data_IF_838862174483
#
_entry.id   IF_838862174483
#
_cell.length_a   1.000
_cell.length_b   1.000
_cell.length_c   1.000
_cell.angle_alpha   90.00
_cell.angle_beta   90.00
_cell.angle_gamma   90.00
#
_symmetry.space_group_name_H-M   'P 1'
#
loop_
_entity.id
_entity.type
_entity.pdbx_description
1 polymer ?
#
# COMPACT_ATOMS: atom_id res chain seq x y z
N UNK A 1 -16.94 10.86 9.62
CA UNK A 1 -17.44 11.39 8.50
C UNK A 1 -16.58 12.51 8.05
N UNK A 2 -15.68 12.85 8.15
CA UNK A 2 -14.04 13.40 7.47
C UNK A 2 -13.31 12.50 6.56
N UNK A 3 -13.25 11.48 6.95
CA UNK A 3 -12.24 10.59 6.59
C UNK A 3 -12.73 10.17 5.22
N UNK A 4 -13.76 9.75 4.96
CA UNK A 4 -14.27 8.86 3.80
C UNK A 4 -14.22 9.95 3.04
N UNK A 5 -14.54 11.52 2.98
CA UNK A 5 -14.59 12.14 1.60
C UNK A 5 -13.41 12.84 1.41
N UNK A 6 -12.10 12.57 2.16
CA UNK A 6 -11.13 12.80 2.10
C UNK A 6 -10.17 11.66 1.06
N UNK A 7 -10.62 10.76 1.08
CA UNK A 7 -9.98 9.24 0.56
C UNK A 7 -10.70 9.88 -1.29
N UNK A 8 -11.66 9.79 -1.58
CA UNK A 8 -12.64 10.13 -2.48
C UNK A 8 -11.84 11.26 -3.34
N UNK A 9 -11.88 12.39 -2.86
CA UNK A 9 -11.14 13.90 -3.26
C UNK A 9 -10.10 13.65 -4.15
N UNK A 10 -9.15 12.96 -2.87
CA UNK A 10 -7.34 13.12 -3.56
C UNK A 10 -7.23 12.31 -5.01
N UNK A 11 -8.39 11.45 -5.65
CA UNK A 11 -8.49 10.82 -6.74
C UNK A 11 -8.81 11.75 -7.54
N UNK A 12 -9.69 12.61 -7.49
CA UNK A 12 -10.17 13.97 -8.51
C UNK A 12 -9.08 14.68 -9.09
N UNK A 13 -7.86 15.08 -8.72
CA UNK A 13 -7.12 16.48 -8.93
C UNK A 13 -5.47 15.58 -9.13
N UNK A 14 -5.55 14.86 -10.54
CA UNK A 14 -4.26 14.83 -11.02
C UNK A 14 -4.22 16.24 -12.26
N UNK A 15 -3.31 16.92 -12.34
CA UNK A 15 -3.40 17.45 -12.96
C UNK A 15 -3.07 16.88 -14.78
N UNK A 16 -4.33 17.47 -15.95
CA UNK A 16 -3.86 17.09 -17.22
C UNK A 16 -2.92 16.68 -17.59
N UNK A 17 -1.81 15.96 -18.07
CA UNK A 17 -0.67 15.87 -18.51
C UNK A 17 -1.15 16.75 -20.27
N UNK A 18 -0.09 17.44 -20.48
CA UNK A 18 -0.38 17.82 -21.49
C UNK A 18 -0.12 17.26 -22.41
N UNK A 19 -0.60 17.02 -23.79
CA UNK A 19 -0.35 16.30 -24.91
C UNK A 19 0.84 16.49 -25.27
N UNK A 20 1.68 15.82 -25.06
CA UNK A 20 3.30 15.56 -26.08
C UNK A 20 2.94 15.19 -27.37
N UNK A 21 3.40 16.04 -28.28
CA UNK A 21 3.43 16.10 -29.76
C UNK A 21 4.05 15.37 -30.08
N UNK A 22 3.73 14.22 -30.97
CA UNK A 22 4.51 12.84 -31.55
C UNK A 22 5.25 13.58 -32.80
N UNK A 23 6.32 13.01 -32.79
CA UNK A 23 7.25 13.64 -34.18
C UNK A 23 6.92 13.57 -35.36
N UNK A 24 6.90 14.86 -36.22
CA UNK A 24 6.73 14.97 -37.36
C UNK A 24 7.08 13.92 -38.68
N UNK A 25 6.52 12.91 -38.69
CA UNK A 25 7.03 11.75 -40.11
C UNK A 25 6.48 10.72 -40.47
N UNK A 26 5.35 9.90 -39.39
CA UNK A 26 4.64 9.12 -39.62
C UNK A 26 3.18 9.00 -39.92
N UNK A 27 3.26 9.13 -41.75
CA UNK A 27 1.62 8.96 -41.53
C UNK A 27 1.72 7.04 -41.66
N UNK A 28 0.40 7.42 -40.50
CA UNK A 28 -0.02 6.21 -39.79
C UNK A 28 -1.42 5.73 -40.54
N UNK A 29 -1.67 5.24 -41.68
CA UNK A 29 -2.68 5.03 -42.34
C UNK A 29 -2.94 3.24 -41.80
N UNK A 30 -3.34 3.52 -40.44
CA UNK A 30 -3.96 2.18 -39.58
C UNK A 30 -5.64 2.27 -40.09
N UNK A 31 -5.81 1.87 -40.95
CA UNK A 31 -7.59 1.21 -41.01
C UNK A 31 -7.84 0.22 -39.42
N UNK A 32 -8.85 0.80 -38.34
CA UNK A 32 -8.64 -0.26 -37.49
C UNK A 32 -9.96 -1.21 -37.52
N UNK A 33 -9.24 -2.02 -37.93
CA UNK A 33 -9.97 -3.31 -38.44
C UNK A 33 -10.24 -3.94 -36.57
N UNK A 34 -10.95 -3.82 -35.92
CA UNK A 34 -10.95 -4.95 -34.85
C UNK A 34 -12.09 -6.39 -35.14
N UNK A 35 -10.32 -7.33 -35.36
CA UNK A 35 -11.02 -9.06 -35.47
C UNK A 35 -11.51 -9.38 -34.45
N UNK A 36 -12.64 -9.63 -34.45
CA UNK A 36 -13.71 -10.65 -33.67
C UNK A 36 -13.65 -11.74 -34.21
N UNK A 37 -12.98 -12.91 -33.28
CA UNK A 37 -12.81 -14.32 -33.72
C UNK A 37 -13.33 -14.88 -34.48
N UNK A 38 -14.24 -14.60 -34.89
CA UNK A 38 -14.96 -15.72 -35.91
C UNK A 38 -14.72 -14.94 -37.82
N UNK A 39 -13.75 -14.24 -38.25
CA UNK A 39 -13.63 -14.32 -39.83
C UNK A 39 -13.96 -13.23 -40.21
N UNK A 40 -15.21 -12.56 -39.60
CA UNK A 40 -15.79 -11.38 -39.93
C UNK A 40 -15.23 -9.76 -40.02
N UNK A 41 -15.19 -8.98 -41.18
CA UNK A 41 -14.62 -7.95 -40.90
C UNK A 41 -16.08 -7.10 -40.26
N UNK A 42 -16.28 -6.15 -39.07
CA UNK A 42 -17.39 -5.31 -38.54
C UNK A 42 -16.91 -4.03 -38.36
N UNK A 43 -17.67 -3.20 -39.19
CA UNK A 43 -17.84 -2.08 -39.74
C UNK A 43 -17.79 -1.00 -37.93
N UNK A 44 -17.56 0.09 -37.97
CA UNK A 44 -17.54 1.15 -36.74
C UNK A 44 -18.91 1.37 -36.40
N UNK A 45 -20.04 0.90 -37.00
CA UNK A 45 -21.12 1.22 -36.63
C UNK A 45 -21.52 -0.55 -35.97
N UNK A 46 -21.51 -1.70 -36.49
CA UNK A 46 -21.29 -2.80 -35.55
C UNK A 46 -20.48 -2.93 -34.40
N UNK A 47 -19.66 -2.70 -34.59
CA UNK A 47 -18.14 -2.03 -33.58
C UNK A 47 -18.96 -1.37 -32.36
N UNK A 48 -19.49 -0.19 -32.92
CA UNK A 48 -20.30 0.76 -32.10
C UNK A 48 -21.82 0.07 -31.21
N UNK A 49 -22.17 -0.43 -31.96
CA UNK A 49 -23.89 -1.39 -31.37
C UNK A 49 -22.93 -2.52 -30.79
N UNK A 50 -22.26 -3.57 -30.78
CA UNK A 50 -21.61 -4.48 -30.07
C UNK A 50 -20.83 -3.83 -28.37
N UNK A 51 -20.27 -2.71 -28.34
CA UNK A 51 -20.09 -1.97 -27.49
C UNK A 51 -20.83 -1.55 -26.58
N UNK A 52 -21.43 -1.04 -27.47
CA UNK A 52 -23.12 -0.43 -26.40
C UNK A 52 -24.02 -1.57 -25.77
N UNK A 53 -24.32 -2.91 -26.41
CA UNK A 53 -25.16 -3.52 -25.92
C UNK A 53 -24.23 -5.00 -24.64
N UNK A 54 -22.80 -4.94 -25.21
CA UNK A 54 -22.22 -5.91 -24.10
C UNK A 54 -21.20 -5.18 -23.20
N UNK A 55 -20.70 -3.49 -23.19
CA UNK A 55 -19.98 -3.17 -21.94
C UNK A 55 -21.02 -2.41 -21.26
N UNK A 56 -21.96 -1.69 -21.81
CA UNK A 56 -23.11 -0.76 -21.40
C UNK A 56 -23.53 -1.45 -20.07
N UNK A 57 -24.49 -3.01 -19.99
CA UNK A 57 -24.93 -3.33 -18.75
C UNK A 57 -24.30 -3.79 -17.89
N UNK A 58 -22.66 -4.18 -18.51
CA UNK A 58 -21.71 -4.56 -17.34
C UNK A 58 -20.89 -3.29 -16.44
N UNK A 59 -20.82 -2.20 -17.30
CA UNK A 59 -20.65 -0.98 -16.53
C UNK A 59 -21.90 -0.43 -15.22
N UNK A 60 -23.24 -0.76 -16.29
CA UNK A 60 -24.27 -0.41 -15.00
C UNK A 60 -24.45 -1.34 -13.90
N UNK A 61 -23.79 -2.69 -13.60
CA UNK A 61 -23.85 -3.69 -13.04
C UNK A 61 -22.49 -3.18 -11.84
N UNK A 62 -21.21 -2.87 -12.47
CA UNK A 62 -20.78 -2.29 -11.56
C UNK A 62 -21.12 -1.60 -10.85
N UNK A 63 -21.46 -0.47 -11.40
CA UNK A 63 -21.71 0.81 -10.69
C UNK A 63 -22.87 0.76 -9.48
N UNK A 64 -24.10 -0.20 -9.41
CA UNK A 64 -25.00 -0.86 -9.00
C UNK A 64 -24.20 -1.54 -7.75
N UNK A 65 -22.58 -2.43 -7.74
CA UNK A 65 -22.36 -2.95 -7.18
C UNK A 65 -21.63 -2.24 -6.05
N UNK A 66 -20.94 -0.64 -6.55
CA UNK A 66 -20.30 0.06 -5.88
C UNK A 66 -21.27 0.97 -4.55
N UNK A 67 -22.87 0.79 -5.00
CA UNK A 67 -23.72 1.40 -4.32
C UNK A 67 -23.78 0.29 -3.55
N UNK A 68 -23.78 -0.61 -3.77
CA UNK A 68 -24.43 -1.69 -2.23
C UNK A 68 -23.22 -2.00 -1.69
N UNK A 69 -22.04 -2.07 -2.02
CA UNK A 69 -20.93 -2.46 -1.43
C UNK A 69 -20.63 -1.24 -0.63
N UNK A 70 -20.84 -0.17 -1.00
CA UNK A 70 -20.58 1.25 0.33
C UNK A 70 -21.94 0.80 1.22
N UNK A 71 -23.17 1.00 0.57
CA UNK A 71 -24.00 0.81 2.13
C UNK A 71 -23.73 -0.10 2.48
N UNK A 72 -23.59 -1.08 2.13
CA UNK A 72 -22.88 -2.91 3.15
C UNK A 72 -22.04 -2.21 4.08
N UNK A 73 -20.91 -1.56 3.15
CA UNK A 73 -19.91 -0.43 4.34
C UNK A 73 -20.48 0.01 5.91
N UNK A 74 -21.20 0.44 5.48
CA UNK A 74 -21.88 1.32 6.84
C UNK A 74 -22.79 0.44 7.61
N UNK A 75 -23.27 -0.76 7.23
CA UNK A 75 -24.34 -1.45 7.63
C UNK A 75 -23.04 -2.45 8.40
N UNK A 76 -21.91 -2.95 8.13
CA UNK A 76 -21.26 -4.05 8.29
C UNK A 76 -20.27 -3.55 9.71
N UNK A 77 -20.77 -4.37 10.86
CA UNK A 77 -19.07 -4.42 11.72
C UNK A 77 -18.07 -4.83 11.20
N UNK A 78 -18.21 -5.89 10.39
CA UNK A 78 -16.95 -6.13 9.35
C UNK A 78 -15.99 -4.80 8.78
N UNK A 79 -17.11 -4.26 8.18
CA UNK A 79 -16.95 -3.29 7.67
C UNK A 79 -16.00 -1.81 8.21
N UNK A 80 -15.92 -2.16 9.43
CA UNK A 80 -15.75 -0.89 10.86
C UNK A 80 -13.88 -1.26 10.60
N UNK A 81 -14.06 -2.67 11.22
CA UNK A 81 -12.71 -3.09 11.50
C UNK A 81 -11.80 -3.09 10.39
N UNK A 82 -12.16 -2.99 9.08
CA UNK A 82 -11.64 -3.02 7.69
C UNK A 82 -11.15 -1.81 7.78
N UNK A 83 -11.83 -0.85 7.72
CA UNK A 83 -11.59 0.84 7.62
C UNK A 83 -10.42 1.38 8.61
N UNK A 84 -10.88 1.29 9.50
CA UNK A 84 -9.81 0.72 10.84
C UNK A 84 -7.98 0.71 10.36
N UNK A 85 -8.33 -0.82 10.24
CA UNK A 85 -6.80 -1.69 9.08
C UNK A 85 -6.33 -0.98 8.42
N UNK A 86 -7.14 -0.20 6.90
CA UNK A 86 -6.88 0.06 6.16
C UNK A 86 -6.05 1.89 6.02
N UNK A 87 -6.61 1.83 7.25
CA UNK A 87 -5.87 3.47 7.74
C UNK A 87 -4.83 3.04 8.44
N UNK A 88 -4.62 2.26 9.08
CA UNK A 88 -3.37 1.87 9.79
C UNK A 88 -2.36 1.40 9.15
N UNK A 89 -2.85 0.96 8.11
CA UNK A 89 -1.81 0.16 6.84
C UNK A 89 -1.34 1.51 5.91
N UNK A 90 -2.18 2.32 5.21
CA UNK A 90 -1.44 3.70 5.04
C UNK A 90 -0.83 4.31 5.82
N UNK A 91 -0.78 4.25 6.69
CA UNK A 91 0.00 5.35 7.97
C UNK A 91 1.60 4.13 8.05
N UNK A 92 1.47 2.75 8.21
CA UNK A 92 2.41 2.12 8.41
C UNK A 92 3.31 1.99 7.00
N UNK A 93 2.56 2.63 5.70
CA UNK A 93 3.41 2.19 4.50
C UNK A 93 4.18 3.49 4.57
N UNK A 94 4.50 4.99 5.26
CA UNK A 94 4.59 6.00 5.24
C UNK A 94 5.73 6.25 6.17
N UNK A 95 6.28 4.90 7.15
CA UNK A 95 7.37 4.72 8.20
C UNK A 95 8.44 4.54 7.11
N UNK A 96 8.94 4.47 6.30
CA UNK A 96 10.18 4.04 5.56
C UNK A 96 11.33 4.95 5.86
N UNK A 97 12.45 5.23 6.67
CA UNK A 97 13.26 6.06 6.78
C UNK A 97 13.56 6.51 5.72
N UNK A 98 13.69 8.12 5.19
CA UNK A 98 14.25 8.54 4.17
C UNK A 98 15.51 9.44 4.64
N UNK A 99 16.77 8.60 3.86
CA UNK A 99 17.92 9.17 4.56
C UNK A 99 18.86 9.81 3.22
N UNK A 100 19.88 10.58 3.54
CA UNK A 100 20.59 11.36 2.27
C UNK A 100 20.76 9.60 1.88
N UNK A 101 21.36 8.75 2.00
CA UNK A 101 21.95 7.88 1.17
C UNK A 101 20.78 6.71 0.11
N UNK A 102 19.27 6.76 1.13
CA UNK A 102 17.91 5.91 0.10
C UNK A 102 17.51 6.77 -0.44
N UNK A 103 17.19 8.19 -0.48
CA UNK A 103 16.40 9.06 -1.08
C UNK A 103 16.11 8.77 -2.55
N UNK A 104 17.10 8.64 -3.37
CA UNK A 104 17.19 8.80 -4.28
C UNK A 104 17.11 6.47 -5.17
N UNK A 105 17.58 5.77 -3.84
CA UNK A 105 17.40 4.61 -4.16
C UNK A 105 16.60 3.94 -4.85
N UNK A 106 15.35 4.23 -5.00
CA UNK A 106 14.14 3.55 -5.01
C UNK A 106 13.82 2.42 -3.79
N UNK A 107 14.52 2.35 -2.77
CA UNK A 107 13.91 1.72 -1.23
C UNK A 107 12.73 1.53 -1.29
N UNK A 108 12.00 2.80 -1.37
CA UNK A 108 10.70 2.95 -0.98
C UNK A 108 9.61 2.56 -1.52
N UNK A 109 10.27 2.74 -2.98
CA UNK A 109 9.29 2.19 -4.05
C UNK A 109 8.15 0.81 -3.58
N UNK A 110 8.24 -0.14 -3.50
CA UNK A 110 7.61 -1.31 -3.32
C UNK A 110 6.57 -0.77 -1.86
N UNK A 111 6.73 0.12 -0.80
CA UNK A 111 5.99 0.02 -0.14
C UNK A 111 4.84 0.98 -0.68
N UNK A 112 5.62 2.36 -1.38
CA UNK A 112 4.33 2.77 -2.33
C UNK A 112 3.30 2.35 -3.10
N UNK A 113 4.06 1.13 -3.57
CA UNK A 113 3.27 0.44 -4.78
C UNK A 113 2.01 -0.56 -3.90
N UNK A 114 3.16 -1.16 -2.43
CA UNK A 114 2.28 -1.79 -1.88
C UNK A 114 0.87 -1.10 -0.94
N UNK A 115 0.78 0.29 -1.34
CA UNK A 115 0.11 1.07 -0.75
C UNK A 115 -1.34 1.01 -2.26
N UNK A 116 -0.57 1.47 -3.15
CA UNK A 116 -1.70 1.70 -4.35
C UNK A 116 -2.51 0.42 -4.68
N UNK A 117 -2.10 -1.03 -4.36
CA UNK A 117 -2.37 -2.04 -5.32
C UNK A 117 -3.15 -2.29 -4.10
N UNK A 118 -3.57 -1.78 -2.80
CA UNK A 118 -4.40 -1.89 -1.17
C UNK A 118 -5.60 -1.60 -2.36
N UNK A 119 -5.28 -0.38 -2.76
CA UNK A 119 -6.43 0.86 -2.92
C UNK A 119 -7.05 -0.04 -4.11
N UNK A 120 -6.41 -0.43 -5.12
CA UNK A 120 -6.76 -0.91 -6.06
C UNK A 120 -7.77 -2.24 -6.10
N UNK A 121 -7.12 -3.32 -5.08
CA UNK A 121 -7.53 -4.37 -4.13
C UNK A 121 -9.46 -3.80 -3.99
N UNK A 122 -9.34 -2.82 -2.80
CA UNK A 122 -10.21 -2.48 -2.71
C UNK A 122 -11.20 -2.41 -3.27
N UNK A 123 -11.23 -1.08 -4.19
CA UNK A 123 -11.80 -0.83 -5.46
C UNK A 123 -12.35 -1.55 -6.11
N UNK A 124 -11.35 -3.11 -6.20
CA UNK A 124 -11.90 -4.01 -7.44
C UNK A 124 -13.32 -4.69 -6.76
N UNK A 125 -12.70 -5.21 -5.59
CA UNK A 125 -13.86 -5.57 -4.22
C UNK A 125 -15.09 -5.24 -4.48
N UNK A 126 -14.98 -3.93 -4.18
CA UNK A 126 -16.41 -2.78 -4.27
C UNK A 126 -16.86 -2.78 -5.71
N UNK A 127 -16.72 -3.04 -6.94
CA UNK A 127 -16.92 -3.07 -8.04
C UNK A 127 -17.39 -4.87 -8.45
N UNK A 128 -17.33 -5.58 -7.35
CA UNK A 128 -17.50 -6.85 -7.60
C UNK A 128 -16.46 -8.21 -8.43
N UNK A 129 -15.09 -7.21 -8.60
CA UNK A 129 -14.50 -8.19 -8.98
C UNK A 129 -13.20 -8.97 -8.18
N UNK A 130 -14.07 -9.35 -7.17
CA UNK A 130 -13.61 -10.27 -6.02
C UNK A 130 -12.53 -10.84 -6.27
N UNK A 131 -12.48 -11.51 -7.98
CA UNK A 131 -10.88 -12.44 -8.05
C UNK A 131 -10.05 -11.62 -8.06
N UNK A 132 -9.89 -10.34 -9.02
CA UNK A 132 -9.20 -9.62 -9.33
C UNK A 132 -8.56 -9.11 -7.61
N UNK A 133 -9.63 -8.23 -6.97
CA UNK A 133 -9.50 -7.97 -5.57
C UNK A 133 -8.07 -8.96 -4.71
N UNK A 134 -8.55 -9.83 -5.25
CA UNK A 134 -7.57 -11.00 -4.11
C UNK A 134 -5.98 -11.30 -4.76
N UNK A 135 -6.30 -11.41 -5.98
CA UNK A 135 -4.74 -11.13 -6.63
C UNK A 135 -4.01 -9.92 -6.46
N UNK A 136 -4.47 -8.69 -6.26
CA UNK A 136 -3.78 -6.99 -6.10
C UNK A 136 -3.80 -7.62 -4.31
N UNK A 137 -4.67 -8.02 -3.50
CA UNK A 137 -4.28 -8.47 -2.17
C UNK A 137 -2.84 -9.33 -2.03
N UNK A 138 -2.58 -10.39 -3.04
CA UNK A 138 -1.13 -10.87 -3.15
C UNK A 138 -0.48 -10.03 -3.19
N UNK A 139 -0.34 -9.28 -4.49
CA UNK A 139 0.75 -7.84 -4.90
C UNK A 139 0.91 -6.84 -3.77
N UNK A 140 -0.09 -6.84 -2.50
CA UNK A 140 0.39 -6.45 -1.54
C UNK A 140 1.24 -6.92 -0.37
N UNK A 141 1.37 -8.00 -0.11
CA UNK A 141 2.01 -9.20 0.51
C UNK A 141 3.18 -9.25 -0.24
N UNK A 142 3.46 -9.50 -0.83
CA UNK A 142 4.59 -9.32 -1.76
C UNK A 142 5.19 -7.97 -1.57
N UNK A 143 4.70 -7.03 -2.33
CA UNK A 143 5.60 -5.64 -2.44
C UNK A 143 5.83 -5.12 -1.04
N UNK A 144 5.29 -5.59 0.16
CA UNK A 144 5.77 -5.22 1.19
C UNK A 144 6.75 -6.25 1.63
N UNK A 145 6.49 -7.49 1.24
CA UNK A 145 8.04 -8.43 1.95
C UNK A 145 9.13 -8.14 0.64
N UNK A 146 9.07 -7.70 -0.30
CA UNK A 146 9.59 -6.98 -0.96
C UNK A 146 10.69 -5.65 -0.42
N UNK A 147 10.22 -5.06 -0.01
CA UNK A 147 10.59 -4.55 0.78
C UNK A 147 11.38 -4.43 2.19
N UNK A 148 10.99 -5.31 2.69
CA UNK A 148 12.07 -5.68 3.68
C UNK A 148 12.59 -6.48 3.51
N UNK A 149 12.75 -7.22 2.32
CA UNK A 149 14.41 -7.89 1.47
C UNK A 149 15.16 -6.90 1.09
N UNK A 150 14.47 -5.80 0.47
CA UNK A 150 15.72 -4.98 0.08
C UNK A 150 16.06 -4.29 1.59
N UNK A 151 15.63 -3.77 2.14
CA UNK A 151 16.29 -3.21 3.96
C UNK A 151 17.60 -4.42 4.09
N UNK A 152 17.60 -5.41 3.55
CA UNK A 152 18.63 -6.47 4.28
C UNK A 152 19.07 -6.55 3.10
N UNK A 153 18.81 -6.80 2.06
CA UNK A 153 20.21 -7.35 1.02
C UNK A 153 21.43 -5.98 0.99
N UNK A 154 22.68 -6.65 0.93
CA UNK A 154 23.51 -5.51 1.00
C UNK A 154 23.97 -4.91 -0.40
N UNK A 155 24.02 -5.63 -1.09
CA UNK A 155 23.81 -5.03 -2.66
C UNK A 155 22.66 -3.79 -2.86
N UNK A 156 22.52 -2.75 -2.45
CA UNK A 156 21.36 -1.89 -2.89
C UNK A 156 21.71 -1.91 -4.32
N UNK A 157 22.53 -2.13 -5.31
CA UNK A 157 22.65 -1.52 -6.42
C UNK A 157 21.32 -2.68 -7.00
N UNK A 158 20.86 -4.01 -6.35
CA UNK A 158 19.85 -4.83 -6.88
C UNK A 158 18.85 -3.71 -7.00
N UNK A 159 18.07 -2.80 -6.31
CA UNK A 159 16.98 -2.34 -6.15
C UNK A 159 17.13 -1.26 -7.15
N UNK A 160 17.63 -0.77 -7.99
CA UNK A 160 18.01 0.09 -9.13
C UNK A 160 17.87 -0.50 -10.25
N UNK A 161 18.97 -1.82 -10.35
CA UNK A 161 18.50 -3.00 -11.36
C UNK A 161 17.03 -3.54 -10.88
N UNK A 162 16.15 -3.72 -10.30
CA UNK A 162 14.77 -4.05 -10.08
C UNK A 162 13.95 -3.13 -10.64
N UNK A 163 13.98 -2.10 -10.30
CA UNK A 163 13.22 -0.58 -10.72
C UNK A 163 13.92 -0.57 -12.10
N UNK A 164 14.79 -1.36 -12.89
CA UNK A 164 15.30 -0.85 -14.29
C UNK A 164 14.23 -2.08 -14.76
N UNK A 165 14.00 -3.15 -14.33
CA UNK A 165 13.60 -4.17 -14.68
C UNK A 165 15.05 -5.17 -15.49
N UNK A 166 15.75 -5.10 -14.99
CA UNK A 166 16.91 -5.87 -15.49
C UNK A 166 17.58 -7.24 -14.58
N UNK A 167 16.97 -7.56 -13.23
CA UNK A 167 17.26 -8.44 -12.19
C UNK A 167 14.88 -8.76 -12.11
N UNK A 168 14.84 -9.84 -11.82
CA UNK A 168 13.19 -10.42 -11.34
C UNK A 168 13.42 -10.53 -9.95
N UNK A 169 12.04 -10.22 -9.91
CA UNK A 169 11.60 -10.15 -8.62
C UNK A 169 11.49 -11.46 -7.91
N UNK A 170 12.14 -11.39 -6.44
CA UNK A 170 12.69 -12.79 -5.64
C UNK A 170 11.36 -13.52 -5.66
N UNK A 171 11.67 -14.68 -5.21
CA UNK A 171 10.47 -15.62 -5.36
C UNK A 171 9.88 -15.70 -3.42
N UNK A 172 8.67 -15.60 -3.59
CA UNK A 172 8.17 -15.46 -1.77
C UNK A 172 8.78 -16.12 -1.03
N UNK A 173 9.53 -17.51 -1.23
CA UNK A 173 10.20 -18.22 -0.50
C UNK A 173 11.25 -17.82 0.11
N UNK A 174 12.03 -17.31 -0.86
CA UNK A 174 13.56 -16.78 -0.95
C UNK A 174 13.30 -15.04 -0.57
N UNK A 175 12.41 -14.45 -0.58
CA UNK A 175 12.65 -13.18 0.21
C UNK A 175 12.31 -13.36 1.70
N UNK A 176 11.39 -14.75 2.04
CA UNK A 176 10.86 -15.10 3.62
C UNK A 176 12.34 -15.27 4.17
N UNK A 177 13.32 -16.56 3.56
CA UNK A 177 14.62 -16.72 3.86
C UNK A 177 15.73 -15.74 4.24
N UNK A 178 15.65 -14.87 3.18
CA UNK A 178 16.51 -13.99 3.80
C UNK A 178 16.02 -13.10 4.72
N UNK A 179 14.75 -12.75 4.74
CA UNK A 179 14.01 -12.09 5.92
C UNK A 179 14.56 -12.77 7.30
N UNK A 180 14.39 -14.15 7.17
CA UNK A 180 14.13 -14.53 8.37
C UNK A 180 16.05 -14.39 8.68
N UNK A 181 16.81 -14.51 8.08
CA UNK A 181 18.16 -14.47 8.66
C UNK A 181 18.39 -13.10 9.29
N UNK A 182 17.34 -12.12 9.64
CA UNK A 182 17.81 -11.02 10.40
C UNK A 182 17.32 -11.17 12.12
N UNK A 183 18.07 -10.93 13.27
CA UNK A 183 18.10 -10.80 14.39
C UNK A 183 16.33 -10.19 14.59
N UNK A 184 16.15 -9.72 14.32
CA UNK A 184 15.12 -8.62 15.01
C UNK A 184 13.76 -9.53 14.25
N UNK A 185 13.54 -9.84 13.08
CA UNK A 185 12.74 -10.71 12.59
C UNK A 185 12.64 -12.07 13.38
N UNK A 186 13.80 -13.08 13.15
CA UNK A 186 13.91 -13.86 14.33
C UNK A 186 13.23 -14.33 15.80
N UNK A 187 13.89 -13.70 16.15
CA UNK A 187 13.07 -12.91 17.80
C UNK A 187 11.21 -12.12 17.72
N UNK A 188 11.38 -11.75 16.63
CA UNK A 188 9.47 -11.48 16.56
C UNK A 188 8.92 -12.41 16.15
N UNK A 189 9.34 -13.17 14.93
CA UNK A 189 9.09 -14.71 14.48
C UNK A 189 8.49 -15.29 15.72
N UNK A 190 9.63 -16.06 16.12
CA UNK A 190 9.77 -16.58 17.26
C UNK A 190 8.48 -16.84 18.39
N UNK A 191 7.95 -15.14 18.78
CA UNK A 191 6.87 -14.95 19.50
C UNK A 191 5.46 -15.10 18.79
N UNK A 192 5.76 -14.16 17.77
CA UNK A 192 4.48 -14.14 16.50
C UNK A 192 4.09 -14.73 15.88
N UNK A 193 5.30 -15.75 15.38
CA UNK A 193 4.80 -17.13 14.36
C UNK A 193 4.42 -16.72 12.72
N UNK A 194 4.63 -14.95 12.40
CA UNK A 194 4.76 -13.94 11.55
C UNK A 194 4.77 -14.80 10.01
N UNK A 195 5.97 -15.82 9.66
CA UNK A 195 6.63 -16.41 8.93
C UNK A 195 5.67 -17.41 8.43
N UNK A 196 4.65 -18.36 9.84
CA UNK A 196 3.94 -19.31 9.45
C UNK A 196 2.00 -18.76 9.09
N UNK A 197 1.95 -17.44 9.83
CA UNK A 197 0.61 -16.46 9.14
C UNK A 197 0.95 -16.21 8.10
N UNK A 198 1.88 -15.59 7.54
CA UNK A 198 2.12 -15.09 5.70
C UNK A 198 1.95 -16.07 4.79
N UNK A 199 2.98 -17.08 4.87
CA UNK A 199 2.47 -18.46 4.17
C UNK A 199 1.22 -18.74 4.29
N UNK A 200 0.64 -19.38 5.26
CA UNK A 200 -0.99 -19.28 5.27
C UNK A 200 -1.59 -18.57 4.59
N UNK A 201 -1.86 -17.01 4.61
CA UNK A 201 -2.77 -15.87 4.22
C UNK A 201 -2.51 -15.75 2.54
N UNK A 202 -0.93 -15.90 1.98
CA UNK A 202 -0.72 -16.14 0.79
C UNK A 202 -0.95 -17.42 0.24
N UNK A 203 -0.99 -18.36 0.80
CA UNK A 203 -1.36 -20.13 0.13
C UNK A 203 -2.49 -19.49 0.05
N UNK A 204 -3.69 -18.86 0.74
CA UNK A 204 -5.37 -18.79 1.46
C UNK A 204 -5.78 -17.68 0.04
N UNK A 205 -5.06 -16.27 -0.40
CA UNK A 205 -5.16 -15.54 -1.52
C UNK A 205 -4.90 -16.51 -2.82
N UNK A 206 -3.88 -17.22 -2.97
CA UNK A 206 -3.41 -18.50 -3.89
C UNK A 206 -4.74 -19.18 -4.21
N UNK A 207 -5.39 -19.22 -3.26
CA UNK A 207 -6.34 -20.64 -3.58
C UNK A 207 -7.83 -19.68 -4.46
N UNK A 208 -7.76 -18.44 -4.33
CA UNK A 208 -8.80 -17.53 -4.99
C UNK A 208 -7.88 -16.86 -6.28
N UNK A 209 -6.54 -16.67 -6.49
CA UNK A 209 -6.09 -16.20 -7.77
C UNK A 209 -6.06 -17.55 -8.79
N UNK A 210 -5.95 -18.52 -8.56
CA UNK A 210 -5.90 -19.38 -8.93
C UNK A 210 -6.84 -20.67 -9.23
N UNK A 211 -7.21 -21.18 -10.53
CA UNK A 211 -8.35 -22.00 -10.41
C UNK A 211 -8.87 -23.47 -9.86
N UNK A 212 -8.03 -23.34 -8.70
CA UNK A 212 -7.70 -24.67 -8.15
C UNK A 212 -8.77 -24.88 -6.88
N UNK A 213 -9.60 -25.61 -7.16
CA UNK A 213 -10.43 -25.89 -6.05
C UNK A 213 -12.03 -25.80 -5.46
N UNK A 214 -12.79 -26.38 -4.65
CA UNK A 214 -14.12 -26.09 -4.29
C UNK A 214 -14.74 -24.59 -3.51
N UNK A 215 -13.50 -23.61 -3.17
CA UNK A 215 -13.79 -22.86 -2.57
C UNK A 215 -14.15 -21.54 -3.57
N UNK A 216 -13.99 -21.46 -4.38
CA UNK A 216 -14.26 -20.87 -5.82
C UNK A 216 -15.41 -21.80 -6.08
N UNK A 217 -16.30 -22.86 -6.30
CA UNK A 217 -17.47 -23.45 -6.11
C UNK A 217 -18.53 -22.88 -5.17
N UNK A 218 -17.93 -22.79 -3.98
CA UNK A 218 -19.38 -22.10 -2.68
C UNK A 218 -19.78 -20.96 -2.99
N UNK A 219 -18.58 -19.91 -3.42
CA UNK A 219 -19.09 -18.44 -3.31
C UNK A 219 -19.86 -17.77 -4.49
N UNK A 220 -20.64 -18.98 -5.50
CA UNK A 220 -20.80 -18.45 -7.18
C UNK A 220 -19.59 -17.75 -7.80
N UNK A 221 -18.27 -18.23 -7.16
CA UNK A 221 -17.17 -17.91 -8.26
C UNK A 221 -17.00 -18.94 -9.28
N UNK A 222 -17.92 -19.41 -9.71
CA UNK A 222 -18.14 -20.65 -11.00
C UNK A 222 -18.57 -19.19 -12.42
N UNK A 223 -19.26 -18.59 -12.11
CA UNK A 223 -18.93 -17.45 -12.84
C UNK A 223 -18.01 -16.75 -12.58
N UNK A 224 -16.13 -16.68 -12.74
CA UNK A 224 -15.19 -15.74 -11.88
C UNK A 224 -15.37 -14.52 -12.65
N UNK A 225 -16.54 -13.75 -13.82
CA UNK A 225 -16.42 -12.54 -14.43
C UNK A 225 -18.31 -12.15 -13.86
N UNK A 226 -18.93 -12.41 -13.16
CA UNK A 226 -20.31 -12.13 -13.04
C UNK A 226 -20.24 -10.62 -11.95
N UNK A 227 -20.49 -9.61 -12.66
CA UNK A 227 -19.96 -8.37 -11.89
C UNK A 227 -21.44 -8.15 -10.58
N UNK A 228 -21.60 -9.23 -9.61
CA UNK A 228 -22.45 -9.10 -8.88
C UNK A 228 -22.30 -9.01 -7.72
N UNK A 229 -22.81 -7.88 -7.16
CA UNK A 229 -22.61 -7.83 -5.16
C UNK A 229 -22.84 -9.25 -4.42
N UNK A 230 -22.16 -9.55 -3.90
CA UNK A 230 -22.55 -10.68 -2.56
C UNK A 230 -22.13 -10.39 -1.39
N UNK A 231 -22.74 -10.16 -0.18
CA UNK A 231 -22.44 -9.49 1.51
C UNK A 231 -21.03 -10.57 1.63
N UNK A 232 -21.56 -12.08 1.23
CA UNK A 232 -19.99 -13.18 1.58
C UNK A 232 -19.08 -12.98 1.17
N UNK A 233 -18.88 -12.23 -0.32
CA UNK A 233 -17.78 -12.27 -1.18
C UNK A 233 -16.99 -11.30 -0.15
N UNK A 234 -17.49 -9.79 -0.23
CA UNK A 234 -16.92 -8.82 -0.13
C UNK A 234 -16.78 -8.79 1.78
N UNK A 235 -17.89 -9.67 2.62
CA UNK A 235 -17.36 -9.93 4.00
C UNK A 235 -15.77 -10.81 4.26
N UNK A 236 -15.79 -12.03 3.32
CA UNK A 236 -14.45 -12.66 3.22
C UNK A 236 -13.20 -11.62 2.78
N UNK A 237 -13.42 -10.38 1.63
CA UNK A 237 -12.69 -9.76 1.47
C UNK A 237 -11.88 -9.15 2.55
N UNK A 238 -13.07 -8.46 3.22
CA UNK A 238 -12.61 -7.54 4.55
C UNK A 238 -11.94 -8.24 5.15
N UNK A 239 -11.75 -10.19 5.55
CA UNK A 239 -11.65 -10.25 6.48
C UNK A 239 -10.34 -10.61 6.34
N UNK A 240 -10.00 -11.55 4.88
CA UNK A 240 -8.35 -11.67 4.23
C UNK A 240 -7.94 -10.18 4.10
N UNK A 241 -8.25 -9.21 3.65
CA UNK A 241 -7.82 -7.98 3.82
C UNK A 241 -6.80 -7.19 4.92
N UNK A 242 -8.12 -7.16 6.10
CA UNK A 242 -7.40 -7.20 7.59
C UNK A 242 -6.40 -8.07 8.19
N UNK A 243 -6.55 -9.23 7.53
CA UNK A 243 -5.38 -10.37 8.54
C UNK A 243 -3.97 -9.89 7.29
N UNK A 244 -4.31 -9.63 6.25
CA UNK A 244 -2.89 -9.91 5.22
C UNK A 244 -2.56 -8.28 5.98
N UNK A 245 -3.02 -6.89 5.71
CA UNK A 245 -2.65 -6.07 6.10
C UNK A 245 -2.43 -5.54 7.45
N UNK A 246 -3.01 -6.28 8.38
CA UNK A 246 -2.26 -6.41 9.85
C UNK A 246 -0.88 -6.89 10.12
N UNK A 247 -1.04 -7.98 8.88
CA UNK A 247 0.30 -8.61 9.48
C UNK A 247 1.68 -8.12 8.49
N UNK A 248 1.19 -7.23 7.60
CA UNK A 248 1.83 -6.45 6.93
C UNK A 248 2.81 -5.49 8.12
N UNK A 249 1.48 -4.81 8.86
CA UNK A 249 1.96 -3.69 9.48
C UNK A 249 2.74 -4.26 10.72
N UNK A 250 3.00 -5.34 11.25
CA UNK A 250 3.43 -6.47 12.31
C UNK A 250 4.76 -6.56 11.36
N UNK A 251 4.76 -6.81 9.95
CA UNK A 251 6.43 -7.06 9.82
C UNK A 251 7.01 -5.52 9.70
N UNK A 252 6.09 -4.55 9.39
CA UNK A 252 7.33 -3.25 9.08
C UNK A 252 7.11 -2.69 10.22
N UNK A 253 6.33 -2.89 11.41
CA UNK A 253 6.90 -2.51 12.62
C UNK A 253 8.14 -3.03 13.81
N UNK A 254 8.87 -4.22 12.74
CA UNK A 254 9.67 -5.16 13.39
C UNK A 254 11.35 -4.38 12.70
N UNK A 255 10.70 -4.08 11.40
CA UNK A 255 12.13 -3.23 11.08
C UNK A 255 12.20 -1.73 10.95
N UNK A 256 10.98 -1.24 11.38
CA UNK A 256 10.65 0.06 11.96
C UNK A 256 9.95 0.46 13.03
N UNK A 257 10.44 0.45 14.07
CA UNK A 257 9.81 0.43 15.64
C UNK A 257 9.01 1.68 15.50
N UNK A 258 9.56 2.98 14.73
CA UNK A 258 8.87 4.22 14.85
C UNK A 258 7.44 4.12 14.16
N UNK A 259 7.14 2.67 13.47
CA UNK A 259 5.91 2.69 13.48
C UNK A 259 4.75 2.86 14.50
N UNK A 260 5.06 2.42 15.68
CA UNK A 260 4.19 1.95 16.65
C UNK A 260 5.10 2.43 18.02
N UNK A 261 6.09 3.08 17.69
CA UNK A 261 6.65 3.94 18.83
C UNK A 261 6.62 5.45 18.62
N UNK A 262 5.84 6.24 19.90
CA UNK A 262 6.03 8.05 19.36
C UNK A 262 7.36 8.23 19.58
N UNK A 263 7.73 9.26 18.59
CA UNK A 263 8.78 9.82 18.54
C UNK A 263 8.43 11.61 18.49
N UNK A 264 8.81 12.41 19.04
CA UNK A 264 8.09 13.56 19.55
C UNK A 264 8.59 14.74 18.11
N UNK A 265 8.60 14.46 17.13
CA UNK A 265 9.16 15.49 15.81
C UNK A 265 8.52 16.21 15.66
N UNK A 266 6.99 16.58 15.84
CA UNK A 266 6.43 17.72 15.93
C UNK A 266 7.02 18.65 16.21
N UNK A 267 7.19 18.44 17.90
CA UNK A 267 7.65 19.08 19.02
C UNK A 267 9.33 19.65 18.48
N UNK A 268 9.98 18.73 17.70
CA UNK A 268 11.05 19.47 17.55
C UNK A 268 11.26 19.84 15.85
N UNK A 269 10.81 19.63 15.41
CA UNK A 269 10.58 20.23 13.75
C UNK A 269 9.31 20.94 13.28
N UNK A 270 8.33 20.76 13.90
CA UNK A 270 6.68 21.47 13.84
C UNK A 270 6.40 21.34 11.77
N UNK A 271 6.22 21.96 11.02
CA UNK A 271 5.97 21.44 10.20
C UNK A 271 6.54 20.84 8.95
N UNK A 272 8.16 20.97 9.51
CA UNK A 272 9.65 19.84 8.93
C UNK A 272 9.25 18.76 9.66
N UNK A 273 8.83 18.02 10.22
CA UNK A 273 9.12 16.82 10.77
C UNK A 273 8.91 15.85 9.59
N UNK A 274 10.14 15.14 9.92
CA UNK A 274 10.49 14.02 8.98
C UNK A 274 8.94 12.60 8.20
N UNK A 275 9.13 12.97 6.80
CA UNK A 275 7.80 11.82 6.44
C UNK A 275 7.96 10.52 7.31
N UNK A 276 8.92 9.90 7.70
CA UNK A 276 8.92 9.06 8.27
C UNK A 276 8.71 8.47 9.77
N UNK A 277 8.90 9.37 10.57
CA UNK A 277 8.66 9.50 11.80
C UNK A 277 7.33 10.20 11.97
N UNK A 278 6.27 8.76 11.91
CA UNK A 278 4.68 9.70 12.05
C UNK A 278 4.21 10.04 13.58
N UNK A 279 3.55 10.62 13.27
CA UNK A 279 2.66 11.87 14.38
C UNK A 279 1.94 10.75 15.07
N UNK A 280 1.69 11.13 16.61
CA UNK A 280 1.39 10.80 17.82
C UNK A 280 0.11 9.85 16.98
N UNK A 281 -1.21 10.83 16.58
CA UNK A 281 -2.43 10.53 16.42
C UNK A 281 -2.62 9.19 14.98
N UNK A 282 -0.89 8.88 14.12
CA UNK A 282 -0.99 7.80 13.03
C UNK A 282 0.00 6.69 13.88
N UNK A 283 0.62 7.04 15.06
CA UNK A 283 1.25 5.97 15.67
C UNK A 283 -0.26 5.66 16.09
N UNK A 284 -0.76 6.13 17.35
CA UNK A 284 -2.08 5.24 17.28
C UNK A 284 -3.07 4.92 16.64
N UNK A 285 -3.89 4.90 15.37
CA UNK A 285 -3.81 4.75 14.10
C UNK A 285 -3.63 3.29 14.14
N UNK A 286 -2.15 3.19 13.84
CA UNK A 286 -0.99 1.45 13.88
C UNK A 286 -1.28 0.71 15.10
N UNK A 287 -1.21 1.57 16.28
CA UNK A 287 -1.59 0.48 17.28
C UNK A 287 -2.82 -0.07 17.61
N UNK A 288 -3.94 0.70 16.97
CA UNK A 288 -5.03 0.03 17.65
C UNK A 288 -5.42 -0.67 16.70
N UNK A 289 -4.82 -1.20 15.42
CA UNK A 289 -4.76 -2.76 15.04
C UNK A 289 -4.61 -3.86 15.45
N UNK A 290 -3.40 -3.85 16.23
CA UNK A 290 -2.45 -4.72 16.92
C UNK A 290 -2.75 -5.11 18.21
N UNK A 291 -2.45 -6.78 18.38
CA UNK A 291 -3.00 -6.98 19.67
C UNK A 291 -2.42 -6.67 20.56
N UNK A 292 -2.47 -6.04 22.18
CA UNK A 292 -1.67 -6.40 23.16
C UNK A 292 -0.53 -6.67 23.24
N UNK A 293 -0.61 -8.58 22.52
CA UNK A 293 0.40 -9.42 22.96
C UNK A 293 1.53 -9.04 21.79
N UNK A 294 1.27 -8.30 20.41
CA UNK A 294 1.63 -8.18 19.38
C UNK A 294 2.43 -6.73 19.95
N UNK A 295 1.78 -5.50 20.50
CA UNK A 295 2.09 -4.53 20.85
C UNK A 295 3.55 -4.89 21.71
N UNK A 296 3.22 -5.56 22.90
CA UNK A 296 4.23 -6.04 23.64
C UNK A 296 5.67 -6.48 22.94
N UNK A 297 5.37 -7.17 22.25
CA UNK A 297 6.76 -7.93 21.69
C UNK A 297 7.51 -6.83 20.89
N UNK A 298 6.36 -6.18 19.81
CA UNK A 298 7.22 -5.36 18.87
C UNK A 298 7.98 -3.93 19.93
N UNK A 299 6.98 -3.68 21.19
CA UNK A 299 7.58 -2.76 21.83
C UNK A 299 9.27 -3.06 22.63
N UNK A 300 9.24 -4.63 22.64
CA UNK A 300 10.25 -5.19 22.99
C UNK A 300 11.10 -4.87 22.49
N UNK A 301 11.56 -5.64 21.07
CA UNK A 301 12.04 -5.92 19.70
C UNK A 301 12.44 -4.08 19.98
N UNK A 302 11.60 -3.07 19.41
CA UNK A 302 11.81 -1.70 19.61
C UNK A 302 13.21 -1.16 20.72
N UNK A 303 12.99 -1.14 21.40
CA UNK A 303 13.85 -1.53 22.86
C UNK A 303 14.98 -1.97 22.57
N UNK A 304 15.48 -3.05 21.76
CA UNK A 304 16.96 -3.64 21.07
C UNK A 304 17.29 -3.20 20.28
N UNK A 305 16.45 -2.51 19.54
CA UNK A 305 16.71 -1.99 18.12
C UNK A 305 17.86 -0.71 18.27
N UNK A 306 19.41 -0.92 18.17
CA UNK A 306 20.44 0.30 18.35
C UNK A 306 20.01 1.28 17.39
N UNK A 307 19.78 1.19 16.21
CA UNK A 307 19.73 2.23 15.40
C UNK A 307 18.32 3.52 15.56
N UNK A 308 16.91 2.38 16.01
CA UNK A 308 15.23 3.33 16.71
C UNK A 308 16.50 3.86 18.06
N UNK A 309 16.67 3.23 18.91
CA UNK A 309 17.32 3.65 20.11
C UNK A 309 18.32 5.52 20.08
N UNK A 310 19.43 4.96 19.05
CA UNK A 310 20.25 6.52 18.23
C UNK A 310 19.39 7.64 17.92
N UNK A 311 18.26 7.44 17.07
CA UNK A 311 17.28 7.85 16.37
C UNK A 311 16.42 8.73 17.82
N UNK A 312 15.70 7.68 18.78
CA UNK A 312 14.89 8.40 19.25
C UNK A 312 16.28 9.69 20.97
N UNK A 313 16.91 8.78 20.70
CA UNK A 313 18.03 9.75 21.80
C UNK A 313 18.58 11.40 21.19
N UNK A 314 18.93 11.65 19.91
CA UNK A 314 18.91 12.42 19.41
C UNK A 314 17.58 13.06 18.91
N UNK A 315 16.51 12.78 18.93
CA UNK A 315 15.24 13.10 18.53
C UNK A 315 14.67 14.18 19.88
N UNK A 316 14.86 13.68 21.07
CA UNK A 316 14.57 13.63 22.10
C UNK A 316 16.07 14.65 23.06
N UNK A 317 17.03 15.06 22.39
CA UNK A 317 18.18 15.63 22.82
C UNK A 317 17.99 17.14 22.16
N UNK A 318 17.27 17.25 21.21
CA UNK A 318 16.34 18.83 20.21
C UNK A 318 15.86 19.19 21.31
N UNK A 319 16.01 20.67 21.59
CA UNK A 319 15.00 21.78 22.21
C UNK A 319 13.42 21.75 21.21
N UNK A 320 12.35 21.51 22.15
CA UNK A 320 11.15 21.96 21.89
C UNK A 320 11.05 23.02 21.00
N UNK A 321 10.35 23.35 20.35
CA UNK A 321 9.70 24.88 19.14
C UNK A 321 9.00 25.16 20.06
N UNK A 322 8.71 26.68 20.32
CA UNK A 322 7.79 27.77 20.96
C UNK A 322 6.53 27.07 19.83
N UNK A 323 5.59 27.94 20.46
CA UNK A 323 4.76 28.08 19.13
C UNK A 323 4.55 28.96 18.14
N UNK A 324 5.51 29.95 18.23
CA UNK A 324 6.00 31.14 17.46
C UNK A 324 6.92 30.12 16.30
N UNK A 325 7.79 29.71 16.84
CA UNK A 325 8.90 28.54 15.81
C UNK A 325 7.88 27.62 14.97
N UNK A 326 6.99 27.02 15.63
CA UNK A 326 5.73 26.17 14.99
C UNK A 326 5.59 27.05 13.84
N UNK A 327 4.97 27.97 14.15
CA UNK A 327 4.07 28.77 13.24
C UNK A 327 5.04 29.61 12.32
N UNK A 328 6.06 29.88 12.08
CA UNK A 328 7.44 29.91 11.15
C UNK A 328 7.74 28.85 10.43
N UNK A 329 7.50 27.78 11.01
CA UNK A 329 7.95 26.30 9.73
C UNK A 329 7.03 26.02 8.94
N UNK A 330 5.59 26.60 9.35
CA UNK A 330 4.51 26.67 8.28
C UNK A 330 4.44 26.80 7.61
N UNK A 331 4.53 29.03 7.88
CA UNK A 331 5.27 29.79 7.00
C UNK A 331 5.94 29.39 5.86
N UNK A 332 7.19 29.02 6.37
CA UNK A 332 7.92 28.46 5.63
C UNK A 332 8.00 27.21 4.40
N UNK A 333 6.86 26.59 4.82
CA UNK A 333 6.52 25.28 4.27
C UNK A 333 5.81 25.88 3.12
N UNK A 334 4.63 26.50 3.43
CA UNK A 334 3.69 26.96 2.15
C UNK A 334 4.34 28.27 1.22
N UNK A 335 5.05 28.72 1.76
CA UNK A 335 5.68 30.09 0.86
C UNK A 335 7.04 29.60 0.10
N UNK A 336 7.74 28.66 0.43
CA UNK A 336 8.68 28.35 -0.33
C UNK A 336 8.38 27.73 -1.39
N UNK A 337 9.35 27.64 -2.27
CA UNK A 337 9.34 26.32 -3.32
C UNK A 337 9.90 25.10 -3.08
N UNK A 338 9.09 23.78 -3.67
CA UNK A 338 9.51 22.94 -3.60
C UNK A 338 10.41 22.13 -2.76
N UNK A 339 11.75 22.64 -3.90
CA UNK A 339 13.02 22.43 -3.53
C UNK A 339 13.61 22.83 -2.69
N UNK A 340 13.49 23.76 -1.97
CA UNK A 340 14.01 24.85 -0.60
C UNK A 340 13.35 23.39 0.75
N UNK A 341 11.48 23.19 0.56
CA UNK A 341 11.51 22.19 1.91
C UNK A 341 12.34 21.02 1.58
N UNK A 342 12.40 20.15 0.50
CA UNK A 342 12.93 19.20 0.25
C UNK A 342 14.80 19.08 0.60
N UNK A 343 15.26 20.22 0.41
CA UNK A 343 16.68 20.72 1.24
C UNK A 343 16.21 21.13 2.49
N UNK A 344 15.59 21.52 3.61
CA UNK A 344 15.06 21.56 4.78
C UNK A 344 15.10 20.47 5.25
N UNK A 345 14.48 19.35 4.83
CA UNK A 345 14.00 18.21 5.31
C UNK A 345 15.34 16.94 5.35
N UNK A 346 16.48 17.42 3.76
CA UNK A 346 17.51 16.73 4.21
C UNK A 346 17.98 16.95 5.12
N UNK A 347 18.63 17.99 5.40
CA UNK A 347 19.40 18.43 6.08
C UNK A 347 18.84 18.16 7.92
N UNK A 348 17.80 17.31 7.63
CA UNK A 348 16.93 17.38 9.03
C UNK A 348 17.26 15.34 9.08
N UNK A 349 17.35 14.83 8.05
CA UNK A 349 17.51 13.80 7.75
C UNK A 349 18.90 13.54 8.14
N UNK A 350 20.16 14.31 7.63
CA UNK A 350 21.36 13.93 8.05
C UNK A 350 21.78 14.14 9.38
N UNK A 351 20.77 15.27 9.85
CA UNK A 351 21.07 15.15 11.42
C UNK A 351 20.40 13.85 12.27
N UNK A 352 19.73 13.22 12.07
CA UNK A 352 18.67 12.03 12.04
C UNK A 352 20.24 10.98 11.99
N UNK A 353 20.71 10.39 10.53
CA UNK A 353 21.63 9.87 10.47
C UNK A 353 23.04 9.68 11.18
#
# INVERSE_FOLDING_TARGET
MGVVRSIILQVKKRPRLEKSAAPPGIKTDYERVLVVGTGGTIDEKGAAEILSAEITPRFQESNMAVQRSLQYLQESRVGSDFLRIYAAFHEAACVYPITSRNRHSGERIPLVHAEEVATDAVVLAFQAHYKSAYQRLREVLEMVLLQLYFAKVEDKSMIGKWGRQEVKTPALNIMLDEIAKDALYQSGDGKLKITNKLRRIYRDLGAYTHTRGVPTLNMGLMGSNILAFTADALDRFFVLFASGCRLCIACIAIFFPQAIIEVPAFAKFGHLDPVWLPRSDEVKCIRSVLSATELNVLEDLAASNVWFQTVCAKVNSLPDLSPAEIEETYEFVVNSAPEAVDDALNRINELLE
#
